data_IF_994586878929
#
_entry.id   IF_994586878929
#
_cell.length_a   1.000
_cell.length_b   1.000
_cell.length_c   1.000
_cell.angle_alpha   90.00
_cell.angle_beta   90.00
_cell.angle_gamma   90.00
#
_symmetry.space_group_name_H-M   'P 1'
#
loop_
_entity.id
_entity.type
_entity.pdbx_description
1 polymer ?
#
# COMPACT_ATOMS: atom_id res chain seq x y z
N UNK A 1 9.14 6.60 2.48
CA UNK A 1 7.34 6.29 2.30
C UNK A 1 7.85 5.11 1.43
N UNK A 2 6.71 4.33 1.29
CA UNK A 2 6.63 3.16 0.84
C UNK A 2 5.14 2.36 0.24
N UNK A 3 5.60 2.07 -0.77
CA UNK A 3 3.91 0.82 -1.12
C UNK A 3 3.91 -0.45 -1.21
N UNK A 4 2.76 -0.84 -0.59
CA UNK A 4 2.32 -2.18 -0.39
C UNK A 4 1.02 -2.56 -0.92
N UNK A 5 1.03 -3.80 -1.23
CA UNK A 5 -0.41 -4.47 -1.75
C UNK A 5 -0.74 -5.32 -1.24
N UNK A 6 -2.46 -6.03 -0.86
CA UNK A 6 -2.62 -7.21 0.20
C UNK A 6 -3.55 -7.40 -1.36
N UNK A 7 -3.05 -8.70 -1.50
CA UNK A 7 -3.84 -9.48 -2.54
C UNK A 7 -5.10 -10.23 -1.73
N UNK A 8 -5.87 -10.73 -2.45
CA UNK A 8 -7.23 -11.13 -1.95
C UNK A 8 -6.49 -12.94 -1.61
N UNK A 9 -5.55 -12.72 -2.26
CA UNK A 9 -4.58 -14.41 -1.80
C UNK A 9 -4.49 -14.86 -0.56
N UNK A 10 -4.28 -14.24 0.50
CA UNK A 10 -4.11 -14.71 1.72
C UNK A 10 -5.24 -15.56 2.17
N UNK A 11 -4.67 -17.10 2.38
CA UNK A 11 -5.52 -17.95 3.14
C UNK A 11 -5.33 -17.93 4.54
N UNK A 12 -6.40 -17.86 5.49
CA UNK A 12 -6.34 -17.97 6.89
C UNK A 12 -5.53 -19.23 7.28
N UNK A 13 -4.40 -19.72 8.05
CA UNK A 13 -3.64 -21.31 8.36
C UNK A 13 -4.91 -21.39 9.71
N UNK A 14 -5.89 -21.64 9.80
CA UNK A 14 -6.61 -21.64 11.07
C UNK A 14 -7.87 -21.91 10.48
N UNK A 15 -8.86 -22.62 11.39
CA UNK A 15 -10.07 -22.60 11.13
C UNK A 15 -10.85 -23.69 12.46
N UNK A 16 -11.76 -23.72 12.45
CA UNK A 16 -12.72 -24.23 13.93
C UNK A 16 -12.98 -25.59 13.14
N UNK A 17 -13.34 -26.65 13.84
CA UNK A 17 -13.82 -27.91 13.33
C UNK A 17 -14.06 -28.84 14.59
N UNK A 18 -14.78 -29.62 14.84
CA UNK A 18 -14.78 -30.67 16.08
C UNK A 18 -13.88 -31.13 15.98
N UNK A 19 -13.37 -31.79 17.09
CA UNK A 19 -12.05 -32.73 17.69
C UNK A 19 -12.28 -33.73 16.71
N UNK A 20 -11.11 -34.11 15.80
CA UNK A 20 -10.91 -35.34 15.10
C UNK A 20 -11.48 -35.12 13.94
N UNK A 21 -12.54 -33.83 13.50
CA UNK A 21 -12.69 -33.70 12.33
C UNK A 21 -11.72 -32.98 11.26
N UNK A 22 -11.50 -33.12 10.19
CA UNK A 22 -10.90 -32.03 9.38
C UNK A 22 -11.28 -30.60 9.29
N UNK A 23 -10.86 -30.10 9.24
CA UNK A 23 -11.23 -28.53 8.79
C UNK A 23 -10.99 -28.28 7.07
N UNK A 24 -12.17 -28.53 6.59
CA UNK A 24 -12.03 -27.87 5.07
C UNK A 24 -12.51 -26.58 4.58
N UNK A 25 -11.98 -25.88 3.79
CA UNK A 25 -12.12 -24.70 3.43
C UNK A 25 -12.05 -24.64 1.51
N UNK A 26 -12.45 -24.01 1.18
CA UNK A 26 -12.45 -23.77 -0.41
C UNK A 26 -12.10 -22.34 -0.44
N UNK A 27 -11.14 -22.47 -1.33
CA UNK A 27 -11.04 -20.39 -2.49
C UNK A 27 -10.93 -20.92 -3.31
N UNK A 28 -11.22 -19.23 -3.95
CA UNK A 28 -10.98 -19.13 -5.25
C UNK A 28 -9.97 -19.25 -6.15
N UNK A 29 -9.25 -20.01 -7.13
CA UNK A 29 -8.86 -20.18 -7.63
C UNK A 29 -7.86 -18.35 -8.70
N UNK A 30 -9.00 -17.89 -8.67
CA UNK A 30 -9.53 -16.44 -9.67
C UNK A 30 -8.86 -15.51 -9.12
N UNK A 31 -8.05 -14.20 -9.84
CA UNK A 31 -6.86 -13.55 -9.23
C UNK A 31 -8.54 -12.46 -9.00
N UNK A 32 -8.65 -12.06 -7.59
CA UNK A 32 -9.32 -10.82 -7.30
C UNK A 32 -8.33 -9.40 -6.82
N UNK A 33 -9.10 -8.76 -6.86
CA UNK A 33 -9.00 -7.49 -6.46
C UNK A 33 -8.22 -7.34 -5.60
N UNK A 34 -6.65 -6.30 -6.10
CA UNK A 34 -5.74 -5.84 -5.17
C UNK A 34 -6.20 -4.96 -4.62
N UNK A 35 -6.03 -4.50 -2.94
CA UNK A 35 -6.07 -3.81 -2.18
C UNK A 35 -4.52 -3.02 -2.10
N UNK A 36 -4.27 -1.76 -2.72
CA UNK A 36 -2.97 -1.37 -2.20
C UNK A 36 -2.41 -0.15 -1.17
N UNK A 37 -1.82 0.38 -0.67
CA UNK A 37 -1.38 1.73 0.04
C UNK A 37 -0.22 2.49 0.08
N UNK A 38 0.14 3.41 0.14
CA UNK A 38 0.44 4.43 -0.31
C UNK A 38 0.97 5.35 1.30
N UNK A 39 1.95 5.54 1.94
CA UNK A 39 1.98 5.85 3.45
C UNK A 39 3.56 6.33 3.31
N UNK A 40 3.97 7.46 4.22
CA UNK A 40 5.40 7.98 4.75
C UNK A 40 5.79 7.51 6.47
N UNK A 41 6.95 7.34 6.69
CA UNK A 41 6.87 7.31 8.03
C UNK A 41 7.80 8.37 8.86
N UNK A 42 7.49 9.34 9.50
CA UNK A 42 7.90 10.07 10.26
C UNK A 42 7.91 9.57 11.73
N UNK A 43 8.69 10.16 12.34
CA UNK A 43 8.86 9.64 13.72
C UNK A 43 8.25 8.49 14.44
N UNK A 44 8.01 7.51 13.55
CA UNK A 44 7.81 5.76 13.80
C UNK A 44 6.54 5.99 13.70
N UNK A 45 5.92 6.69 13.38
CA UNK A 45 4.12 7.06 13.25
C UNK A 45 3.60 6.97 11.87
N UNK A 46 2.88 6.35 11.26
CA UNK A 46 2.22 6.66 9.61
C UNK A 46 1.58 7.84 9.30
N UNK A 47 2.62 8.47 7.85
CA UNK A 47 2.10 10.15 7.72
C UNK A 47 1.76 10.33 6.41
N UNK A 48 0.72 10.11 6.10
CA UNK A 48 -0.27 10.49 5.40
C UNK A 48 -0.22 9.47 4.67
N UNK A 49 -1.38 8.28 5.12
CA UNK A 49 -1.62 7.00 4.90
C UNK A 49 -2.63 7.36 3.96
N UNK A 50 -2.65 6.28 2.74
CA UNK A 50 -3.35 6.51 0.94
C UNK A 50 -3.93 5.27 1.32
N UNK A 51 -4.88 4.64 0.51
CA UNK A 51 -5.38 3.02 0.06
C UNK A 51 -5.80 3.46 -0.63
N UNK A 52 -5.86 2.34 -2.02
CA UNK A 52 -6.61 2.24 -3.75
C UNK A 52 -6.44 0.99 -4.22
N UNK A 53 -7.91 1.05 -4.95
CA UNK A 53 -7.21 -0.79 -5.62
C UNK A 53 -6.25 -0.71 -7.19
N UNK A 54 -6.06 -1.78 -6.76
CA UNK A 54 -5.03 -1.96 -8.42
C UNK A 54 -3.41 -1.68 -7.65
N UNK A 55 -2.53 -1.23 -8.70
CA UNK A 55 -1.21 -1.38 -7.98
C UNK A 55 -0.76 0.05 -8.30
N UNK A 56 -0.10 0.75 -7.71
CA UNK A 56 0.41 2.35 -7.80
C UNK A 56 1.02 2.83 -9.18
N UNK A 57 0.60 3.41 -9.90
CA UNK A 57 1.00 4.13 -11.37
C UNK A 57 1.35 5.77 -10.57
N UNK A 58 1.77 7.01 -11.62
CA UNK A 58 2.60 7.97 -11.85
C UNK A 58 1.94 8.65 -11.28
N UNK A 59 0.85 8.64 -11.68
CA UNK A 59 -0.70 9.78 -11.74
C UNK A 59 -1.27 9.51 -10.46
N UNK A 60 -1.79 8.47 -9.60
CA UNK A 60 -1.81 8.28 -8.29
C UNK A 60 -1.04 8.44 -7.26
N UNK A 61 0.58 8.14 -7.57
CA UNK A 61 1.47 8.89 -6.61
C UNK A 61 1.75 10.23 -6.84
N UNK A 62 1.43 11.09 -7.82
CA UNK A 62 1.75 12.40 -7.94
C UNK A 62 0.38 13.14 -6.95
N UNK A 63 -0.77 12.37 -7.13
CA UNK A 63 -2.13 13.10 -6.52
C UNK A 63 -1.97 12.45 -5.03
N UNK A 64 -1.31 11.61 -4.43
CA UNK A 64 -1.07 11.19 -3.39
C UNK A 64 0.03 12.62 -2.65
N UNK A 65 1.07 12.79 -3.33
CA UNK A 65 2.44 13.72 -3.00
C UNK A 65 1.42 15.15 -3.29
N UNK A 66 1.27 15.35 -3.41
CA UNK A 66 0.51 16.40 -4.14
C UNK A 66 -0.82 17.10 -2.96
N UNK A 67 -1.48 16.09 -2.72
CA UNK A 67 -3.02 16.09 -1.68
C UNK A 67 -2.89 15.93 -0.41
N UNK A 68 -1.79 14.52 -0.71
CA UNK A 68 -1.70 13.89 0.97
C UNK A 68 -0.62 14.15 1.67
N UNK A 69 0.81 14.14 0.75
CA UNK A 69 1.93 14.17 1.70
C UNK A 69 2.44 15.58 1.83
N UNK A 70 2.07 16.18 0.62
CA UNK A 70 2.84 17.89 1.16
C UNK A 70 2.41 18.99 1.85
N UNK A 71 1.26 18.88 1.87
CA UNK A 71 0.26 19.72 2.73
C UNK A 71 0.36 19.08 4.13
N UNK A 72 0.93 18.30 4.39
CA UNK A 72 1.85 18.00 5.96
C UNK A 72 3.25 18.17 6.38
N UNK A 73 3.85 17.94 5.07
CA UNK A 73 5.44 18.53 5.57
C UNK A 73 6.00 19.73 5.70
N UNK A 74 6.49 19.99 6.96
CA UNK A 74 7.07 21.23 7.66
C UNK A 74 8.42 21.55 6.72
N UNK A 75 8.72 22.70 6.65
CA UNK A 75 10.41 23.31 5.92
C UNK A 75 11.43 22.51 6.21
N UNK A 76 12.07 21.67 5.85
CA UNK A 76 12.77 21.04 6.42
C UNK A 76 12.94 19.69 6.78
N UNK A 77 11.89 18.98 6.40
CA UNK A 77 11.51 17.56 6.01
C UNK A 77 12.04 17.37 4.84
N UNK A 78 12.92 15.81 5.32
CA UNK A 78 13.58 15.41 3.81
C UNK A 78 12.41 14.02 3.47
N UNK A 79 11.90 14.16 2.03
CA UNK A 79 11.48 12.66 1.85
C UNK A 79 12.62 11.40 1.13
N UNK A 80 12.65 10.83 1.72
CA UNK A 80 13.18 9.57 1.21
C UNK A 80 12.08 8.09 0.51
N UNK A 81 13.10 8.46 -0.19
CA UNK A 81 11.66 7.24 -1.79
C UNK A 81 12.84 6.36 -2.37
N UNK A 82 12.31 4.96 -2.63
CA UNK A 82 13.36 4.20 -3.43
C UNK A 82 13.23 4.34 -5.24
N UNK A 83 13.69 3.89 -6.03
CA UNK A 83 13.92 4.26 -7.35
C UNK A 83 13.34 3.50 -8.01
N UNK A 84 11.99 3.48 -8.10
CA UNK A 84 10.85 3.45 -8.73
C UNK A 84 10.83 3.90 -10.01
N UNK A 85 10.26 3.49 -11.05
CA UNK A 85 10.11 4.25 -12.38
C UNK A 85 9.41 5.57 -12.14
N UNK A 86 7.68 4.80 -11.26
CA UNK A 86 6.93 5.86 -11.38
C UNK A 86 6.98 7.54 -10.39
N UNK A 87 7.92 6.96 -9.66
CA UNK A 87 8.91 8.03 -8.71
C UNK A 87 9.87 9.06 -9.52
N UNK A 88 10.02 8.75 -10.90
CA UNK A 88 10.65 9.62 -12.02
C UNK A 88 9.86 10.47 -12.68
N UNK A 89 10.19 11.90 -12.53
CA UNK A 89 9.64 13.06 -13.20
C UNK A 89 9.91 14.45 -13.01
N UNK A 90 10.18 15.14 -13.50
CA UNK A 90 10.13 16.31 -13.43
C UNK A 90 9.35 16.91 -12.09
N UNK A 91 7.98 16.67 -12.96
CA UNK A 91 6.89 16.93 -11.43
C UNK A 91 7.07 17.29 -10.46
N UNK A 92 7.93 15.49 -9.99
CA UNK A 92 8.04 14.87 -9.01
C UNK A 92 9.42 15.61 -7.96
N UNK A 93 10.38 16.04 -8.96
CA UNK A 93 11.87 16.44 -8.33
C UNK A 93 12.21 17.63 -8.17
N UNK A 94 11.05 18.44 -7.76
CA UNK A 94 10.72 19.93 -7.83
C UNK A 94 11.02 19.88 -6.42
#
# INVERSE_FOLDING_TARGET
MDEAGFDDRESYAYGYSKKGERCYSLKSGKRNQRVSWICALKEKELFAPFTFNGSCNKDLFKMWLEECLLPKLEKGDIIVIDNASFHQGEDIRK
#
